data_IF_886636916744
#
_entry.id   IF_886636916744
#
_cell.length_a   1.000
_cell.length_b   1.000
_cell.length_c   1.000
_cell.angle_alpha   90.00
_cell.angle_beta   90.00
_cell.angle_gamma   90.00
#
_symmetry.space_group_name_H-M   'P 1'
#
loop_
_entity.id
_entity.type
_entity.pdbx_description
1 polymer ?
#
# COMPACT_ATOMS: atom_id res chain seq x y z
N UNK A 1 -20.48 -12.46 -16.72
CA UNK A 1 -19.62 -13.00 -16.60
C UNK A 1 -18.71 -11.84 -15.04
N UNK A 2 -18.89 -11.78 -13.86
CA UNK A 2 -17.82 -11.46 -12.97
C UNK A 2 -16.86 -11.65 -13.45
N UNK A 3 -15.60 -10.50 -13.09
CA UNK A 3 -14.58 -10.48 -13.75
C UNK A 3 -13.83 -11.52 -12.86
N UNK A 4 -13.24 -11.95 -13.21
CA UNK A 4 -12.23 -13.16 -11.97
C UNK A 4 -11.12 -12.48 -11.42
N UNK A 5 -10.59 -13.24 -10.38
CA UNK A 5 -9.68 -12.82 -10.21
C UNK A 5 -8.17 -14.31 -10.46
N UNK A 6 -6.92 -13.64 -10.63
CA UNK A 6 -5.78 -15.07 -11.11
C UNK A 6 -4.95 -14.43 -9.55
N UNK A 7 -4.21 -15.12 -8.80
CA UNK A 7 -3.20 -15.08 -8.05
C UNK A 7 -2.40 -16.32 -8.01
N UNK A 8 -1.06 -16.01 -8.72
CA UNK A 8 -0.18 -17.34 -8.36
C UNK A 8 1.23 -16.51 -7.67
N UNK A 9 1.60 -17.19 -6.64
CA UNK A 9 2.50 -16.96 -5.73
C UNK A 9 3.56 -17.30 -5.18
N UNK A 10 5.04 -17.23 -5.91
CA UNK A 10 6.53 -17.95 -5.43
C UNK A 10 6.43 -19.23 -6.56
N UNK A 11 6.12 -19.25 -7.38
CA UNK A 11 6.27 -20.68 -8.48
C UNK A 11 6.89 -19.84 -9.76
N UNK A 12 7.11 -20.65 -10.52
CA UNK A 12 7.82 -20.68 -11.69
C UNK A 12 7.01 -20.71 -12.80
N UNK A 13 6.57 -19.81 -13.58
CA UNK A 13 5.44 -19.79 -14.46
C UNK A 13 5.56 -20.27 -15.67
N UNK A 14 4.69 -21.42 -16.18
CA UNK A 14 5.10 -21.75 -17.40
C UNK A 14 4.52 -21.35 -18.79
N UNK A 15 4.89 -21.38 -19.78
CA UNK A 15 4.67 -20.91 -21.00
C UNK A 15 3.17 -21.01 -21.29
N UNK A 16 2.18 -21.94 -20.96
CA UNK A 16 0.91 -22.41 -20.53
C UNK A 16 -0.16 -21.10 -19.51
N UNK A 17 0.14 -21.47 -18.63
CA UNK A 17 0.17 -20.44 -17.87
C UNK A 17 0.23 -18.96 -17.97
N UNK A 18 1.22 -18.41 -18.25
CA UNK A 18 1.51 -16.99 -19.51
C UNK A 18 0.89 -16.81 -20.33
N UNK A 19 0.21 -17.82 -21.59
CA UNK A 19 -0.33 -17.66 -22.18
C UNK A 19 -2.17 -17.39 -21.74
N UNK A 20 -2.32 -17.86 -20.51
CA UNK A 20 -3.74 -17.71 -20.20
C UNK A 20 -4.36 -17.06 -19.41
N UNK A 21 -2.69 -16.07 -19.19
CA UNK A 21 -2.96 -15.13 -17.55
C UNK A 21 -3.32 -13.72 -19.04
N UNK A 22 -2.42 -13.77 -20.16
CA UNK A 22 -2.29 -12.64 -21.33
C UNK A 22 -3.77 -13.03 -22.37
N UNK A 23 -4.62 -14.21 -22.38
CA UNK A 23 -5.71 -14.46 -23.25
C UNK A 23 -6.69 -13.89 -22.14
N UNK A 24 -6.23 -14.01 -20.74
CA UNK A 24 -7.73 -13.86 -20.08
C UNK A 24 -7.72 -12.23 -19.52
N UNK A 25 -6.31 -11.42 -19.36
CA UNK A 25 -6.31 -9.85 -19.50
C UNK A 25 -7.09 -9.54 -20.80
N UNK A 26 -6.69 -10.26 -22.15
CA UNK A 26 -7.53 -9.60 -23.16
C UNK A 26 -8.43 -9.51 -23.48
N UNK A 27 -9.53 -10.48 -23.12
CA UNK A 27 -10.74 -10.82 -23.01
C UNK A 27 -11.51 -10.21 -21.83
N UNK A 28 -10.90 -9.23 -20.96
CA UNK A 28 -10.73 -8.19 -19.83
C UNK A 28 -11.77 -9.22 -18.92
N UNK A 29 -11.35 -10.46 -18.64
CA UNK A 29 -12.27 -11.30 -17.87
C UNK A 29 -11.54 -11.27 -16.49
N UNK A 30 -10.58 -10.81 -16.07
CA UNK A 30 -9.78 -10.48 -14.68
C UNK A 30 -10.08 -8.85 -14.17
N UNK A 31 -10.42 -9.07 -13.21
CA UNK A 31 -9.89 -7.34 -11.97
C UNK A 31 -8.76 -7.70 -11.13
N UNK A 32 -8.24 -8.63 -10.69
CA UNK A 32 -7.36 -8.86 -10.11
C UNK A 32 -6.14 -9.99 -10.72
N UNK A 33 -4.84 -9.35 -11.12
CA UNK A 33 -3.67 -10.16 -11.24
C UNK A 33 -3.07 -10.15 -10.48
N UNK A 34 -2.47 -11.17 -9.58
CA UNK A 34 -0.91 -11.29 -8.74
C UNK A 34 -0.58 -12.47 -9.12
N UNK A 35 0.79 -12.02 -9.47
CA UNK A 35 2.06 -13.00 -9.71
C UNK A 35 3.28 -12.84 -8.42
N UNK A 36 3.03 -12.89 -7.25
CA UNK A 36 3.86 -12.22 -6.62
C UNK A 36 5.04 -12.84 -6.46
N UNK A 37 5.92 -13.13 -6.64
CA UNK A 37 7.02 -13.69 -6.00
C UNK A 37 7.44 -14.89 -6.84
N UNK A 38 6.99 -14.73 -8.58
CA UNK A 38 6.61 -15.64 -9.54
C UNK A 38 7.87 -15.49 -10.27
N UNK A 39 8.48 -16.55 -10.44
CA UNK A 39 9.66 -16.99 -11.46
C UNK A 39 9.30 -16.77 -12.93
N UNK A 40 9.70 -15.42 -14.08
CA UNK A 40 9.34 -15.57 -15.20
C UNK A 40 10.61 -15.16 -15.77
N UNK A 41 10.87 -15.50 -17.36
CA UNK A 41 11.78 -14.63 -18.14
C UNK A 41 11.49 -13.14 -18.50
N UNK A 42 12.42 -12.41 -18.90
CA UNK A 42 12.00 -11.10 -19.13
C UNK A 42 11.27 -11.08 -20.63
N UNK A 43 10.90 -11.73 -21.09
CA UNK A 43 10.33 -12.00 -22.54
C UNK A 43 8.73 -12.35 -22.45
N UNK A 44 8.35 -13.40 -21.15
CA UNK A 44 6.82 -13.62 -20.34
C UNK A 44 6.94 -12.67 -19.78
N UNK A 45 7.68 -11.72 -18.90
CA UNK A 45 7.23 -10.42 -18.63
C UNK A 45 6.80 -9.58 -19.71
N UNK A 46 7.56 -9.43 -20.57
CA UNK A 46 6.84 -8.49 -21.07
C UNK A 46 6.32 -8.50 -22.25
N UNK A 47 5.11 -10.15 -22.31
CA UNK A 47 4.08 -10.61 -22.63
C UNK A 47 2.58 -10.34 -22.08
N UNK A 48 2.90 -10.62 -20.29
CA UNK A 48 2.17 -10.36 -19.59
C UNK A 48 1.74 -8.39 -19.35
N UNK A 49 2.93 -7.81 -19.18
CA UNK A 49 2.55 -6.60 -19.69
C UNK A 49 2.48 -5.89 -20.83
N UNK A 50 1.81 -6.86 -21.47
CA UNK A 50 1.52 -6.15 -22.93
C UNK A 50 0.17 -6.70 -22.61
N UNK A 51 -0.60 -7.59 -22.34
CA UNK A 51 -1.94 -7.98 -21.80
C UNK A 51 -2.34 -6.78 -20.95
N UNK A 52 -1.23 -6.65 -19.89
CA UNK A 52 -2.06 -5.33 -18.99
C UNK A 52 -1.96 -4.18 -19.55
N UNK A 53 -1.21 -3.70 -20.80
CA UNK A 53 -1.76 -2.75 -21.18
C UNK A 53 -2.95 -2.79 -22.05
N UNK A 54 -3.00 -3.41 -22.70
CA UNK A 54 -4.75 -3.49 -22.92
C UNK A 54 -5.81 -3.87 -22.07
N UNK A 55 -5.72 -4.52 -21.23
CA UNK A 55 -7.00 -4.84 -20.27
C UNK A 55 -7.66 -3.79 -19.89
N UNK A 56 -8.95 -3.52 -19.64
CA UNK A 56 -9.67 -2.22 -19.33
C UNK A 56 -10.14 -2.91 -18.16
N UNK A 57 -10.65 -3.92 -17.76
CA UNK A 57 -11.05 -4.16 -16.66
C UNK A 57 -10.22 -4.66 -15.17
N UNK A 58 -8.69 -4.66 -15.45
CA UNK A 58 -7.60 -4.67 -14.27
C UNK A 58 -7.46 -3.65 -13.22
N UNK A 59 -8.36 -3.82 -12.32
CA UNK A 59 -8.38 -2.85 -11.27
C UNK A 59 -6.84 -2.47 -10.47
N UNK A 60 -7.00 -3.97 -10.11
CA UNK A 60 -5.47 -4.44 -9.21
C UNK A 60 -4.58 -5.05 -9.79
N UNK A 61 -3.17 -4.63 -9.74
CA UNK A 61 -2.04 -5.39 -10.19
C UNK A 61 -1.32 -5.63 -9.08
N UNK A 62 -0.61 -6.94 -8.11
CA UNK A 62 0.12 -7.01 -7.68
C UNK A 62 1.39 -7.67 -8.84
N UNK A 63 2.43 -7.47 -8.31
CA UNK A 63 4.16 -7.66 -8.53
C UNK A 63 5.04 -7.90 -7.60
N UNK A 64 5.01 -8.37 -6.18
CA UNK A 64 5.48 -8.03 -5.39
C UNK A 64 6.49 -9.08 -5.39
N UNK A 65 7.19 -9.10 -4.55
CA UNK A 65 8.28 -9.74 -4.65
C UNK A 65 9.47 -10.24 -5.57
N UNK A 66 10.55 -9.23 -6.08
CA UNK A 66 11.16 -9.19 -7.41
C UNK A 66 10.54 -9.67 -8.48
N UNK A 67 9.61 -10.25 -8.77
CA UNK A 67 9.08 -9.79 -10.03
C UNK A 67 9.48 -8.79 -10.96
N UNK A 68 9.62 -7.30 -11.02
CA UNK A 68 10.22 -6.45 -11.46
C UNK A 68 11.70 -5.99 -10.83
N UNK A 69 12.55 -6.95 -10.59
CA UNK A 69 13.82 -6.79 -10.47
C UNK A 69 15.02 -6.50 -11.30
N UNK A 70 14.53 -5.93 -12.46
CA UNK A 70 15.26 -5.48 -13.47
C UNK A 70 14.34 -4.12 -14.08
N UNK A 71 15.61 -3.43 -14.54
CA UNK A 71 15.33 -1.90 -15.26
C UNK A 71 14.41 -2.23 -16.87
N UNK A 72 14.77 -3.39 -16.93
CA UNK A 72 14.15 -4.05 -18.34
C UNK A 72 12.87 -4.03 -17.97
N UNK A 73 12.51 -5.08 -16.98
CA UNK A 73 11.29 -4.94 -16.37
C UNK A 73 10.29 -4.02 -15.81
N UNK A 74 11.37 -3.05 -15.08
CA UNK A 74 10.74 -1.74 -15.08
C UNK A 74 10.05 -1.34 -16.47
N UNK A 75 11.00 -0.43 -17.19
CA UNK A 75 10.31 -0.36 -18.85
C UNK A 75 9.32 -1.08 -19.27
N UNK A 76 9.10 -2.49 -19.29
CA UNK A 76 7.80 -3.52 -19.92
C UNK A 76 6.79 -2.72 -18.83
N UNK A 77 6.71 -2.69 -17.46
CA UNK A 77 5.73 -2.19 -16.76
C UNK A 77 5.51 -0.42 -16.68
N UNK A 78 6.30 0.34 -16.83
CA UNK A 78 6.18 1.80 -17.27
C UNK A 78 5.21 2.02 -18.64
N UNK A 79 5.84 1.26 -19.69
CA UNK A 79 5.09 0.87 -20.67
C UNK A 79 3.65 0.94 -20.73
N UNK A 80 3.40 -0.26 -20.21
CA UNK A 80 1.92 -1.30 -20.23
C UNK A 80 1.47 0.11 -19.34
N UNK A 81 1.83 0.72 -18.13
CA UNK A 81 1.04 1.77 -17.56
C UNK A 81 0.60 3.10 -17.97
N UNK A 82 1.63 3.48 -19.20
CA UNK A 82 1.33 4.85 -20.26
C UNK A 82 0.31 4.44 -20.84
N UNK A 83 -0.27 3.34 -21.15
CA UNK A 83 -1.34 2.85 -22.20
C UNK A 83 -2.39 2.45 -21.20
N UNK A 84 -2.53 1.62 -20.19
CA UNK A 84 -3.33 1.02 -19.08
C UNK A 84 -4.11 2.43 -18.67
N UNK A 85 -5.65 2.09 -18.34
CA UNK A 85 -6.36 3.44 -18.04
C UNK A 85 -7.31 2.64 -16.48
N UNK A 86 -6.80 1.06 -16.27
CA UNK A 86 -8.11 0.38 -15.42
C UNK A 86 -7.47 0.61 -14.45
N UNK A 87 -6.28 0.61 -14.17
CA UNK A 87 -5.54 0.40 -13.02
C UNK A 87 -5.53 0.81 -12.04
N UNK A 88 -6.20 0.59 -10.52
CA UNK A 88 -6.32 1.67 -9.34
C UNK A 88 -5.06 1.11 -8.06
N UNK A 89 -5.09 0.02 -8.10
CA UNK A 89 -3.77 -0.61 -7.15
C UNK A 89 -3.06 -1.21 -7.86
N UNK A 90 -1.39 -0.55 -7.48
CA UNK A 90 -0.48 -1.41 -7.74
C UNK A 90 0.46 -1.33 -7.09
N UNK A 91 0.72 -2.83 -6.82
CA UNK A 91 2.07 -3.75 -5.45
C UNK A 91 2.95 -3.73 -6.38
N UNK A 92 4.09 -3.18 -5.76
CA UNK A 92 5.66 -3.26 -6.21
C UNK A 92 6.78 -4.03 -5.49
N UNK A 93 5.89 -3.86 -3.87
CA UNK A 93 6.90 -4.52 -2.57
C UNK A 93 7.95 -5.19 -2.55
N UNK A 94 9.03 -4.67 -2.12
CA UNK A 94 9.78 -6.36 -2.52
C UNK A 94 10.74 -5.91 -3.74
N UNK A 95 10.57 -5.15 -4.66
CA UNK A 95 10.87 -5.19 -5.95
C UNK A 95 12.10 -4.03 -5.79
N UNK A 96 13.73 -4.20 -6.21
CA UNK A 96 14.59 -3.76 -6.24
C UNK A 96 14.61 -2.57 -7.01
N UNK A 97 13.57 -1.48 -7.13
CA UNK A 97 13.59 -0.57 -8.49
C UNK A 97 14.54 0.76 -8.01
N UNK A 98 15.33 1.10 -6.94
CA UNK A 98 16.19 2.01 -6.71
C UNK A 98 15.53 3.68 -7.13
N UNK A 99 16.45 4.46 -7.10
CA UNK A 99 15.94 5.82 -7.99
C UNK A 99 15.75 5.56 -9.39
N UNK A 100 16.61 4.89 -10.11
CA UNK A 100 16.54 4.81 -11.37
C UNK A 100 15.03 4.05 -12.27
N UNK A 101 14.85 3.05 -11.01
CA UNK A 101 13.47 2.76 -11.69
C UNK A 101 12.66 3.61 -11.40
N UNK A 102 12.24 3.85 -10.24
CA UNK A 102 11.29 4.61 -10.28
C UNK A 102 11.06 6.25 -10.85
N UNK A 103 12.56 6.41 -11.66
CA UNK A 103 12.52 7.63 -12.93
C UNK A 103 11.82 7.15 -14.01
N UNK A 104 11.80 5.71 -14.25
CA UNK A 104 11.28 4.94 -15.42
C UNK A 104 9.63 4.83 -15.57
N UNK A 105 9.27 4.58 -14.09
CA UNK A 105 8.12 4.51 -13.83
C UNK A 105 7.23 5.93 -13.54
N UNK A 106 7.66 6.61 -13.32
CA UNK A 106 7.22 7.85 -12.59
C UNK A 106 6.76 8.74 -14.51
N UNK A 107 7.44 8.68 -15.58
CA UNK A 107 6.73 8.96 -16.44
C UNK A 107 5.75 8.29 -16.77
N UNK A 108 4.87 7.16 -16.45
CA UNK A 108 3.65 6.65 -16.37
C UNK A 108 2.57 7.34 -15.20
N UNK A 109 3.24 6.91 -13.85
CA UNK A 109 2.43 6.63 -12.81
C UNK A 109 2.06 8.15 -12.37
N UNK A 110 2.87 9.24 -12.59
CA UNK A 110 2.68 10.74 -12.59
C UNK A 110 1.12 11.13 -13.48
N UNK A 111 0.78 10.80 -13.89
CA UNK A 111 -0.05 11.01 -14.90
C UNK A 111 -1.00 10.17 -15.51
N UNK A 112 -1.53 8.70 -14.46
CA UNK A 112 -2.16 7.82 -14.18
C UNK A 112 -3.58 8.04 -13.85
N UNK A 113 -4.55 7.98 -15.09
CA UNK A 113 -5.76 8.91 -14.98
C UNK A 113 -6.61 7.80 -13.74
N UNK A 114 -6.27 7.04 -13.11
CA UNK A 114 -7.23 5.92 -12.41
C UNK A 114 -6.66 5.09 -11.17
N UNK A 115 -5.41 5.87 -10.68
CA UNK A 115 -4.37 4.99 -9.68
C UNK A 115 -4.77 5.94 -8.21
N UNK A 116 -5.27 5.00 -7.49
CA UNK A 116 -5.53 5.28 -6.08
C UNK A 116 -4.52 4.90 -5.15
N UNK A 117 -3.97 3.89 -5.44
CA UNK A 117 -2.95 3.20 -4.06
C UNK A 117 -2.18 2.95 -5.03
N UNK A 118 -0.58 3.14 -4.18
CA UNK A 118 0.64 2.53 -4.57
C UNK A 118 1.48 2.26 -3.28
N UNK A 119 1.64 0.89 -3.40
CA UNK A 119 3.26 0.28 -2.90
C UNK A 119 4.17 0.54 -3.37
N UNK A 120 5.31 0.66 -2.69
CA UNK A 120 6.85 0.25 -3.01
C UNK A 120 7.48 0.51 -1.92
N UNK A 121 6.84 -0.17 -0.62
CA UNK A 121 8.02 -0.70 0.04
C UNK A 121 8.66 -1.63 -0.16
N UNK A 122 10.15 -1.95 0.57
CA UNK A 122 11.10 -2.26 0.42
C UNK A 122 11.98 -2.31 -1.20
N UNK A 123 11.52 -1.31 -2.12
CA UNK A 123 12.19 -0.78 -3.22
C UNK A 123 13.84 -0.39 -3.51
N UNK A 124 14.49 -0.18 -1.89
CA UNK A 124 15.21 0.34 -2.26
C UNK A 124 15.51 1.69 -2.68
N UNK A 125 14.57 2.63 -2.49
CA UNK A 125 14.26 3.93 -2.90
C UNK A 125 15.05 4.88 -1.89
N UNK A 126 15.99 5.95 -3.03
CA UNK A 126 16.58 7.07 -2.23
C UNK A 126 15.71 8.31 -2.32
N UNK A 127 16.64 9.40 -2.02
CA UNK A 127 16.11 10.53 -1.99
C UNK A 127 15.86 11.55 -2.95
N UNK A 128 16.03 10.98 -4.35
CA UNK A 128 15.69 11.41 -5.99
C UNK A 128 14.03 10.59 -6.10
N UNK A 129 14.34 9.45 -5.83
CA UNK A 129 12.81 8.86 -5.73
C UNK A 129 12.33 9.27 -4.85
N UNK A 130 11.81 9.64 -3.64
CA UNK A 130 11.38 10.26 -3.18
C UNK A 130 10.53 11.85 -3.27
N UNK A 131 11.76 12.49 -3.61
CA UNK A 131 11.40 13.48 -4.75
C UNK A 131 10.32 13.20 -5.70
N UNK A 132 10.35 12.59 -6.54
CA UNK A 132 9.21 11.75 -7.63
C UNK A 132 7.89 11.87 -7.10
N UNK A 133 7.48 10.99 -5.88
CA UNK A 133 6.97 10.41 -5.12
C UNK A 133 6.11 11.64 -4.69
N UNK A 134 6.94 13.07 -4.15
CA UNK A 134 5.78 14.31 -3.47
C UNK A 134 5.94 14.97 -4.52
N UNK A 135 6.31 14.72 -6.03
CA UNK A 135 5.63 15.56 -7.20
C UNK A 135 4.21 14.80 -7.43
N UNK A 136 3.80 13.85 -7.26
CA UNK A 136 2.69 12.98 -7.27
C UNK A 136 1.49 12.86 -5.84
N UNK A 137 2.06 13.78 -5.04
CA UNK A 137 0.75 14.53 -4.12
C UNK A 137 0.69 15.79 -4.44
N UNK A 138 0.38 16.05 -5.24
CA UNK A 138 0.09 17.78 -5.75
C UNK A 138 -1.01 18.22 -4.41
N UNK A 139 -0.88 19.99 -4.65
CA UNK A 139 -1.20 20.12 -3.11
C UNK A 139 -2.95 20.39 -3.78
N UNK A 140 -3.10 21.09 -4.73
CA UNK A 140 -4.47 21.58 -5.44
C UNK A 140 -5.11 20.93 -6.20
N UNK A 141 -5.97 19.91 -6.10
CA UNK A 141 -6.47 18.84 -7.01
C UNK A 141 -6.30 18.73 -8.04
N UNK A 142 -5.14 18.90 -8.46
CA UNK A 142 -4.94 19.29 -10.15
C UNK A 142 -3.75 18.21 -10.39
N UNK A 143 -4.65 16.53 -10.62
CA UNK A 143 -4.58 15.43 -10.67
C UNK A 143 -3.14 14.52 -10.52
N UNK A 144 -2.66 14.11 -9.31
CA UNK A 144 -2.91 12.34 -9.51
C UNK A 144 -3.68 12.31 -8.03
N UNK A 145 -4.29 10.99 -8.42
CA UNK A 145 -6.15 10.31 -7.40
C UNK A 145 -5.32 9.56 -6.42
N UNK A 146 -3.81 9.70 -5.88
CA UNK A 146 -3.62 9.04 -5.11
C UNK A 146 -4.29 9.19 -3.58
N UNK A 147 -4.27 8.14 -3.22
CA UNK A 147 -5.28 8.07 -1.63
C UNK A 147 -4.24 6.99 -0.63
N UNK A 148 -3.50 6.08 -1.27
CA UNK A 148 -3.13 5.36 -0.17
C UNK A 148 -1.16 5.54 -0.97
N UNK A 149 -0.37 4.96 -0.11
CA UNK A 149 0.92 5.44 -0.53
C UNK A 149 1.68 4.47 0.72
N UNK A 150 2.08 3.48 0.54
CA UNK A 150 3.29 2.46 1.21
C UNK A 150 4.92 2.55 0.70
N UNK A 151 5.57 3.24 1.37
CA UNK A 151 6.77 3.41 1.67
C UNK A 151 7.63 2.86 2.34
N UNK A 152 6.97 1.37 3.57
CA UNK A 152 7.78 1.24 4.24
C UNK A 152 9.15 0.18 3.60
N UNK A 153 10.22 -0.01 4.66
CA UNK A 153 11.42 -0.27 4.63
C UNK A 153 12.55 0.20 3.49
N UNK A 154 12.42 1.77 3.20
CA UNK A 154 13.16 1.99 2.26
C UNK A 154 14.39 2.78 3.01
N UNK A 155 15.24 2.00 3.49
CA UNK A 155 16.15 2.67 4.57
C UNK A 155 17.35 3.70 3.94
N UNK A 156 17.33 3.70 2.45
CA UNK A 156 18.83 4.70 1.46
C UNK A 156 17.81 6.15 1.96
N UNK A 157 16.72 6.22 2.28
CA UNK A 157 16.04 7.71 2.16
C UNK A 157 16.93 8.76 3.07
N UNK A 158 17.16 9.31 3.17
CA UNK A 158 17.20 10.41 4.19
C UNK A 158 16.21 10.92 4.87
N UNK A 159 16.81 11.71 6.11
CA UNK A 159 16.19 12.91 6.63
C UNK A 159 15.21 14.21 5.88
N UNK A 160 16.58 13.96 4.75
CA UNK A 160 16.21 15.17 3.44
C UNK A 160 15.08 14.93 2.78
N UNK A 161 15.32 13.71 2.31
CA UNK A 161 13.56 13.10 1.74
C UNK A 161 12.95 13.25 2.65
N UNK A 162 12.69 12.57 3.52
CA UNK A 162 11.49 12.51 4.24
C UNK A 162 11.14 13.66 5.33
N UNK A 163 11.68 14.61 5.39
CA UNK A 163 11.40 16.19 5.34
C UNK A 163 10.54 16.98 4.26
N UNK A 164 10.99 16.58 2.70
CA UNK A 164 10.25 16.61 1.78
C UNK A 164 8.68 16.00 1.54
N UNK A 165 8.81 14.85 1.86
CA UNK A 165 7.67 14.23 2.19
C UNK A 165 6.58 15.00 2.97
N UNK A 166 6.88 15.16 4.24
CA UNK A 166 6.12 15.73 5.43
C UNK A 166 5.66 16.95 4.47
N UNK A 167 6.21 17.65 4.02
CA UNK A 167 6.21 18.83 3.45
C UNK A 167 5.00 18.90 2.42
N UNK A 168 4.95 17.28 1.37
CA UNK A 168 4.47 17.19 0.05
C UNK A 168 2.49 16.65 1.17
N UNK A 169 2.77 16.13 1.85
CA UNK A 169 1.80 15.37 2.93
C UNK A 169 0.89 16.35 3.65
N UNK A 170 1.54 17.53 3.76
CA UNK A 170 0.89 18.90 4.64
C UNK A 170 0.01 19.21 3.74
N UNK A 171 0.29 19.51 2.18
CA UNK A 171 -0.39 20.21 1.38
C UNK A 171 -1.21 19.44 0.34
N UNK A 172 -1.30 17.53 0.62
CA UNK A 172 -1.84 16.91 0.06
C UNK A 172 -3.81 17.19 0.20
N UNK A 173 -3.97 16.94 -0.61
CA UNK A 173 -5.54 17.65 -1.03
C UNK A 173 -6.23 15.87 -0.42
N UNK A 174 -5.75 15.15 -1.01
CA UNK A 174 -6.37 13.87 -1.36
C UNK A 174 -5.73 12.07 -0.74
N UNK A 175 -4.58 12.21 0.06
CA UNK A 175 -4.03 11.52 0.93
C UNK A 175 -4.51 11.09 1.93
N UNK A 176 -4.85 9.50 1.74
CA UNK A 176 -5.74 9.17 3.41
C UNK A 176 -5.27 8.12 3.88
N UNK A 177 -4.35 7.14 3.38
CA UNK A 177 -3.12 6.30 3.92
C UNK A 177 -1.62 6.68 3.59
N UNK A 178 -0.97 6.61 4.75
CA UNK A 178 0.40 6.33 4.55
C UNK A 178 1.51 5.56 5.48
N UNK A 179 1.83 4.74 4.87
CA UNK A 179 2.49 3.57 5.59
C UNK A 179 3.94 4.41 5.54
N UNK A 180 4.70 4.30 6.57
CA UNK A 180 6.12 4.73 6.63
C UNK A 180 6.60 3.57 7.52
N UNK A 181 6.45 2.60 7.87
CA UNK A 181 7.02 1.82 8.68
C UNK A 181 8.55 1.01 8.53
N UNK A 182 8.86 0.48 9.38
CA UNK A 182 9.96 0.37 9.32
C UNK A 182 11.41 1.23 8.61
N UNK A 183 11.45 2.19 8.42
CA UNK A 183 12.41 3.46 8.02
C UNK A 183 12.62 3.76 8.98
N UNK A 184 13.78 4.72 8.99
CA UNK A 184 14.84 5.22 9.76
C UNK A 184 14.57 6.72 10.29
N UNK A 185 13.11 6.79 10.49
CA UNK A 185 12.38 8.82 10.56
C UNK A 185 13.41 9.46 11.67
N UNK A 186 13.29 8.90 12.84
CA UNK A 186 13.94 9.38 13.99
C UNK A 186 13.04 10.40 14.11
N UNK A 187 13.12 10.79 15.67
CA UNK A 187 12.12 11.85 16.32
C UNK A 187 11.58 13.28 15.81
N UNK A 188 12.89 13.96 14.86
CA UNK A 188 13.16 14.96 14.17
C UNK A 188 12.24 14.98 13.39
N UNK A 189 11.72 13.79 12.12
CA UNK A 189 11.10 13.99 11.02
C UNK A 189 9.37 13.57 11.52
N UNK A 190 9.72 12.62 12.64
CA UNK A 190 7.95 12.66 13.44
C UNK A 190 7.35 13.87 13.93
N UNK A 191 8.53 14.75 14.25
CA UNK A 191 7.58 16.00 14.49
C UNK A 191 7.49 16.63 13.22
N UNK A 192 8.14 16.66 12.45
CA UNK A 192 7.80 17.40 10.87
C UNK A 192 6.40 17.11 10.33
N UNK A 193 6.35 15.40 10.52
CA UNK A 193 5.08 14.70 10.01
C UNK A 193 3.82 14.84 10.90
N UNK A 194 3.97 15.13 12.44
CA UNK A 194 3.10 15.58 13.26
C UNK A 194 2.20 16.93 13.16
N UNK A 195 3.09 18.09 13.11
CA UNK A 195 3.09 19.29 11.59
C UNK A 195 1.79 19.10 10.75
N UNK A 196 2.21 17.77 9.64
CA UNK A 196 1.94 17.91 8.66
C UNK A 196 0.43 17.23 8.58
N UNK A 197 0.38 16.07 9.58
CA UNK A 197 -0.78 15.60 9.89
C UNK A 197 -1.88 16.73 10.52
N UNK A 198 -1.57 17.66 11.50
CA UNK A 198 -2.05 18.66 11.91
C UNK A 198 -2.74 19.46 10.65
N UNK A 199 -2.13 19.36 9.73
CA UNK A 199 -2.06 20.45 8.06
C UNK A 199 -3.37 20.26 7.37
N UNK A 200 -3.36 18.34 7.06
CA UNK A 200 -3.83 17.53 6.55
C UNK A 200 -5.11 17.28 6.98
N UNK A 201 -6.14 17.87 5.84
CA UNK A 201 -7.70 17.40 6.09
C UNK A 201 -8.17 16.22 5.23
N UNK A 202 -7.09 14.86 4.60
CA UNK A 202 -7.54 14.48 4.45
C UNK A 202 -6.89 12.71 5.01
N UNK A 203 -5.94 13.01 5.63
CA UNK A 203 -5.28 11.78 6.08
C UNK A 203 -5.78 11.23 7.40
N UNK A 204 -6.61 10.06 6.76
CA UNK A 204 -7.06 9.16 7.72
C UNK A 204 -6.42 8.21 8.54
N UNK A 205 -5.04 7.79 7.93
CA UNK A 205 -4.37 6.53 8.87
C UNK A 205 -3.08 6.72 8.31
N UNK A 206 -1.89 6.87 9.06
CA UNK A 206 -0.81 7.00 9.12
C UNK A 206 0.19 5.77 10.51
N UNK A 207 0.86 5.09 9.94
CA UNK A 207 1.66 4.21 10.06
C UNK A 207 3.34 4.55 10.32
N UNK A 208 3.39 4.57 11.34
CA UNK A 208 5.33 5.15 11.98
C UNK A 208 5.49 3.42 12.54
N UNK A 209 5.25 2.32 12.36
CA UNK A 209 5.65 1.04 13.08
C UNK A 209 7.21 1.01 13.00
N UNK A 210 7.79 0.72 14.25
CA UNK A 210 9.26 0.30 13.94
C UNK A 210 10.31 1.66 13.12
N UNK A 211 9.80 2.98 13.46
CA UNK A 211 10.47 4.10 12.10
C UNK A 211 11.32 4.59 13.56
N UNK A 212 11.73 4.25 14.56
CA UNK A 212 12.91 4.56 15.46
C UNK A 212 12.26 6.12 16.59
N UNK A 213 10.96 6.11 16.65
CA UNK A 213 10.47 6.90 17.53
C UNK A 213 10.74 6.58 18.98
N UNK A 214 10.93 7.61 19.58
CA UNK A 214 10.91 7.71 21.47
C UNK A 214 9.47 8.58 21.71
N UNK A 215 9.53 8.10 23.64
CA UNK A 215 8.20 9.19 23.74
C UNK A 215 8.51 10.48 23.45
N UNK A 216 9.44 11.30 23.16
CA UNK A 216 9.26 12.49 22.41
C UNK A 216 8.56 12.74 21.84
N UNK A 217 8.71 12.03 20.21
CA UNK A 217 7.73 11.95 19.25
C UNK A 217 6.35 11.68 19.85
N UNK A 218 5.94 10.87 20.14
CA UNK A 218 4.90 10.58 20.74
C UNK A 218 4.12 11.84 21.71
N UNK A 219 4.87 12.28 22.78
CA UNK A 219 4.19 13.79 23.21
C UNK A 219 4.06 14.66 22.18
N UNK A 220 4.80 14.76 21.19
CA UNK A 220 4.19 15.42 19.83
C UNK A 220 3.06 15.21 19.57
N UNK A 221 3.28 14.12 18.80
CA UNK A 221 1.57 13.51 18.42
C UNK A 221 0.97 13.86 19.04
N UNK A 222 0.58 13.52 20.51
CA UNK A 222 -0.51 13.61 21.56
C UNK A 222 -0.52 14.89 21.42
N UNK A 223 0.05 15.94 21.79
CA UNK A 223 -0.27 17.68 21.43
C UNK A 223 -0.55 18.03 20.44
N UNK A 224 -0.63 17.41 19.30
CA UNK A 224 -1.07 17.54 18.20
C UNK A 224 -2.67 17.07 18.11
N UNK A 225 -3.08 15.91 18.54
CA UNK A 225 -4.02 15.76 18.71
C UNK A 225 -4.98 16.11 19.64
N UNK A 226 -4.51 16.81 20.81
CA UNK A 226 -5.52 17.35 21.70
C UNK A 226 -5.95 18.76 21.31
N UNK A 227 -4.65 19.35 20.69
CA UNK A 227 -4.88 20.60 20.33
C UNK A 227 -5.19 21.39 18.86
N UNK A 228 -5.11 20.10 17.99
CA UNK A 228 -5.49 20.58 16.59
C UNK A 228 -6.73 19.92 16.15
N UNK A 229 -7.33 20.32 15.25
CA UNK A 229 -8.94 19.55 14.43
C UNK A 229 -7.76 18.79 13.49
N UNK A 230 -7.69 16.87 13.64
CA UNK A 230 -6.68 16.43 12.69
C UNK A 230 -8.32 15.17 12.03
N UNK A 231 -8.31 14.78 10.99
CA UNK A 231 -8.69 13.84 10.40
C UNK A 231 -8.27 12.21 10.40
N UNK A 232 -7.06 12.37 11.28
CA UNK A 232 -6.38 11.55 11.59
C UNK A 232 -7.40 10.58 12.47
N UNK A 233 -7.27 8.92 12.33
CA UNK A 233 -8.32 8.06 12.88
C UNK A 233 -7.29 7.15 13.41
N UNK A 234 -6.27 6.49 12.43
CA UNK A 234 -5.60 5.48 13.13
C UNK A 234 -4.11 6.13 13.02
N UNK A 235 -3.13 6.01 14.00
CA UNK A 235 -2.11 6.15 14.35
C UNK A 235 -1.08 4.82 14.66
N UNK A 236 -0.18 4.23 14.01
CA UNK A 236 0.32 3.01 14.22
C UNK A 236 1.38 3.19 14.80
N UNK A 237 2.08 3.21 16.49
CA UNK A 237 3.39 3.55 17.20
C UNK A 237 3.99 1.94 17.53
N UNK A 238 3.86 1.07 16.79
CA UNK A 238 4.23 -0.42 17.61
C UNK A 238 5.67 0.11 17.28
N UNK A 239 6.63 -0.89 17.54
CA UNK A 239 7.99 -1.20 17.72
C UNK A 239 8.76 -0.56 18.00
N UNK A 240 8.12 0.77 18.55
CA UNK A 240 9.27 1.96 18.78
C UNK A 240 9.22 2.18 20.07
N UNK A 241 10.21 2.78 20.71
CA UNK A 241 10.58 2.88 21.75
C UNK A 241 9.94 4.24 23.20
N UNK A 242 8.48 3.68 22.52
CA UNK A 242 7.27 4.45 23.18
C UNK A 242 6.60 3.66 23.94
N UNK A 243 6.37 4.52 25.61
CA UNK A 243 5.41 3.91 26.45
C UNK A 243 4.23 3.53 26.08
N UNK A 244 3.63 1.97 26.71
CA UNK A 244 2.30 1.75 25.86
C UNK A 244 1.47 2.45 26.50
N UNK A 245 1.28 2.99 27.61
CA UNK A 245 0.59 4.41 28.39
C UNK A 245 0.39 5.43 27.32
N UNK A 246 1.14 5.69 26.76
CA UNK A 246 1.53 7.00 25.71
C UNK A 246 0.85 6.26 24.40
N UNK A 247 1.42 4.85 24.23
CA UNK A 247 0.53 5.11 22.60
C UNK A 247 -1.31 4.95 22.95
N UNK A 248 -1.63 4.17 24.03
CA UNK A 248 -2.62 3.70 24.67
C UNK A 248 -3.46 5.66 24.50
N UNK A 249 -2.49 6.31 24.92
CA UNK A 249 -3.64 7.45 25.57
C UNK A 249 -4.13 8.03 24.05
N UNK A 250 -2.90 8.49 23.14
CA UNK A 250 -3.45 8.49 22.10
C UNK A 250 -4.29 7.94 21.48
N UNK A 251 -4.36 6.71 21.51
CA UNK A 251 -5.43 5.76 20.06
C UNK A 251 -6.62 6.00 20.85
N UNK A 252 -6.83 6.20 21.94
CA UNK A 252 -8.14 6.90 23.27
C UNK A 252 -8.85 8.05 22.29
N UNK A 253 -7.71 9.12 22.17
CA UNK A 253 -8.51 10.66 21.74
C UNK A 253 -8.73 10.51 20.47
N UNK A 254 -7.73 9.42 19.97
CA UNK A 254 -8.27 9.46 18.43
C UNK A 254 -9.32 8.88 18.22
N UNK A 255 -9.82 7.85 18.91
CA UNK A 255 -11.60 7.21 19.09
C UNK A 255 -12.35 7.70 19.49
N UNK A 256 -12.12 8.69 20.43
CA UNK A 256 -13.49 9.54 20.76
C UNK A 256 -13.53 10.69 20.04
N UNK A 257 -12.71 11.20 19.02
CA UNK A 257 -13.26 12.15 18.11
C UNK A 257 -14.33 11.57 16.87
N UNK A 258 -13.89 9.99 16.58
CA UNK A 258 -15.09 9.38 15.83
C UNK A 258 -16.44 9.49 16.19
N UNK A 259 -16.58 9.27 17.41
CA UNK A 259 -18.38 8.66 17.66
C UNK A 259 -19.09 10.30 17.92
N UNK A 260 -18.23 11.63 17.98
CA UNK A 260 -18.55 12.95 18.02
C UNK A 260 -19.02 13.56 16.87
N UNK A 261 -18.34 12.87 15.46
CA UNK A 261 -18.57 13.05 14.25
C UNK A 261 -19.77 12.28 13.98
N UNK A 262 -19.80 10.86 14.05
CA UNK A 262 -20.98 9.88 14.39
C UNK A 262 -22.20 10.64 14.21
N UNK A 263 -22.38 11.35 15.42
CA UNK A 263 -23.59 11.80 16.63
C UNK A 263 -23.74 12.70 15.46
N UNK A 264 -22.82 14.10 15.27
CA UNK A 264 -23.71 15.20 14.38
C UNK A 264 -23.74 14.90 13.20
N UNK A 265 -23.25 13.82 12.24
CA UNK A 265 -23.52 13.32 10.95
C UNK A 265 -24.94 12.71 11.43
N UNK A 266 -25.36 12.17 12.27
CA UNK A 266 -27.15 11.56 12.49
C UNK A 266 -27.86 12.46 12.73
N UNK A 267 -27.30 14.01 13.49
CA UNK A 267 -28.49 14.76 13.51
C UNK A 267 -28.51 15.86 12.05
N UNK A 268 -28.04 15.71 11.74
CA UNK A 268 -27.64 16.42 9.59
C UNK A 268 -27.94 15.59 8.84
N UNK A 269 -28.89 15.02 8.92
CA UNK A 269 -29.63 14.96 7.60
C UNK A 269 -29.75 13.22 7.05
N UNK A 270 -31.24 12.77 6.81
CA UNK A 270 -31.79 11.67 6.33
C UNK A 270 -31.00 12.26 4.53
N UNK A 271 -30.09 11.39 4.25
CA UNK A 271 -29.79 10.41 3.09
C UNK A 271 -28.96 9.65 3.28
N UNK A 272 -29.77 8.60 2.68
CA UNK A 272 -29.26 6.90 2.96
C UNK A 272 -27.54 6.92 2.22
N UNK A 273 -26.69 7.31 2.75
CA UNK A 273 -24.76 6.97 2.27
C UNK A 273 -25.16 5.58 2.46
N UNK A 274 -24.67 4.62 1.37
CA UNK A 274 -24.87 2.89 1.22
C UNK A 274 -23.18 2.53 1.79
N UNK A 275 -23.73 1.75 3.12
CA UNK A 275 -22.46 1.07 3.95
C UNK A 275 -21.35 0.22 3.14
N UNK A 276 -20.28 1.08 2.92
CA UNK A 276 -19.14 1.06 2.41
C UNK A 276 -18.79 -0.60 2.75
N UNK A 277 -18.68 -1.71 2.30
CA UNK A 277 -18.23 -3.10 2.48
C UNK A 277 -17.25 -2.27 3.37
N UNK A 278 -16.91 -3.32 4.38
CA UNK A 278 -15.51 -2.86 4.87
C UNK A 278 -14.10 -4.17 4.44
N UNK A 279 -13.75 -3.15 3.06
CA UNK A 279 -11.98 -3.28 2.90
C UNK A 279 -11.89 -4.00 3.47
N UNK A 280 -11.38 -5.12 3.79
CA UNK A 280 -10.00 -6.12 4.77
C UNK A 280 -9.16 -5.59 4.68
N UNK A 281 -8.32 -3.96 5.39
CA UNK A 281 -7.50 -3.84 5.09
C UNK A 281 -6.19 -4.99 5.84
N UNK A 282 -5.49 -5.79 4.71
CA UNK A 282 -5.05 -6.83 5.35
C UNK A 282 -3.63 -6.32 5.51
N UNK A 283 -3.11 -6.29 6.60
CA UNK A 283 -1.59 -5.55 6.83
C UNK A 283 -0.52 -6.59 6.30
N UNK A 284 0.16 -6.78 5.12
CA UNK A 284 1.18 -7.06 4.84
C UNK A 284 2.17 -7.32 5.20
N UNK A 285 2.90 -6.63 6.57
CA UNK A 285 3.98 -6.86 7.08
C UNK A 285 3.73 -8.15 8.06
N UNK A 286 3.14 -9.53 7.75
CA UNK A 286 3.44 -10.89 8.27
C UNK A 286 4.59 -11.46 7.73
N UNK A 287 5.89 -11.07 8.33
CA UNK A 287 6.95 -11.71 8.07
C UNK A 287 7.57 -13.11 9.30
N UNK A 288 6.60 -13.93 9.09
CA UNK A 288 6.76 -15.54 10.02
C UNK A 288 5.85 -16.03 9.49
N UNK A 289 6.81 -17.28 9.16
CA UNK A 289 6.42 -18.44 8.26
C UNK A 289 5.21 -19.26 8.87
N UNK A 290 4.22 -18.81 9.19
CA UNK A 290 2.90 -19.99 9.92
C UNK A 290 2.81 -20.95 8.97
N UNK A 291 3.46 -22.30 9.56
CA UNK A 291 4.01 -24.02 8.94
C UNK A 291 1.89 -24.22 9.18
N UNK A 292 1.08 -24.22 8.41
CA UNK A 292 -0.39 -24.95 8.36
C UNK A 292 -0.05 -26.23 8.31
N UNK A 293 0.12 -27.07 9.51
CA UNK A 293 -0.27 -28.48 9.01
C UNK A 293 -1.75 -28.72 8.55
N UNK A 294 -1.79 -29.04 7.15
CA UNK A 294 -2.57 -29.58 6.87
C UNK A 294 -3.21 -30.79 7.30
N UNK A 295 -4.26 -31.12 8.30
CA UNK A 295 -4.68 -32.31 8.29
C UNK A 295 -5.83 -32.40 7.43
N UNK A 296 -5.42 -33.59 6.32
CA UNK A 296 -5.81 -33.90 5.50
C UNK A 296 -7.17 -34.43 6.14
N UNK A 297 -8.55 -34.87 6.16
CA UNK A 297 -9.74 -35.36 6.06
C UNK A 297 -9.53 -36.68 5.11
N UNK A 298 -9.25 -38.07 5.60
CA UNK A 298 -9.44 -39.06 5.56
C UNK A 298 -10.64 -40.06 5.92
N UNK A 299 -10.85 -40.39 6.02
CA UNK A 299 -12.13 -41.01 6.47
C UNK A 299 -12.13 -42.11 7.65
N UNK A 300 -13.70 -41.68 8.63
CA UNK A 300 -14.15 -42.37 9.15
C UNK A 300 -14.26 -43.39 8.43
N UNK A 301 -13.75 -45.02 8.32
CA UNK A 301 -13.88 -46.05 8.23
C UNK A 301 -12.71 -47.36 8.72
N UNK A 302 -12.22 -48.09 10.35
CA UNK A 302 -11.89 -48.82 10.59
C UNK A 302 -12.06 -48.84 11.99
N UNK A 303 -13.08 -49.25 12.82
CA UNK A 303 -13.04 -49.55 14.09
C UNK A 303 -14.22 -50.49 14.18
N UNK A 304 -14.51 -51.57 14.23
CA UNK A 304 -15.07 -52.26 14.29
C UNK A 304 -14.89 -53.70 14.05
N UNK A 305 -13.42 -54.71 14.99
CA UNK A 305 -13.84 -56.04 15.49
C UNK A 305 -13.07 -56.09 16.68
N UNK A 306 -13.42 -56.08 17.33
CA UNK A 306 -12.86 -56.83 19.40
C UNK A 306 -12.73 -58.25 18.77
N UNK A 307 -12.44 -58.76 19.68
CA UNK A 307 -11.74 -60.24 19.72
C UNK A 307 -12.72 -61.58 19.49
N UNK A 308 -11.16 -62.28 18.65
CA UNK A 308 -11.30 -63.55 19.37
C UNK A 308 -9.93 -64.00 18.51
#
# INVERSE_FOLDING_TARGET
MLPGSIQITGETLSGAEIKDICDSLKENSVRLLSIRGCQLSDRDFGRVCRGVAESHSLAQLNMNLGVVSTINRTKHLADALKTNRSIQTLFLHGSPLLDAGLVTLNTALSTHPSLVSLDMGDCMLGDEALRLICAMLPPDGAKSGLRELTLSANPSITTKGWARLAIAVAHSSQLRVLNLDYNPLGDQIAGMLAVAVASSRTLEVLDLEGTGLTNQSAQVFLEMVENYPTCLRVLVLAENAISPELQQQISDLLSEGEEEDDKEGEARGSAAIPTREKTAWIPHSNSHPQMVLLTSGLGESLLAETEM
#
